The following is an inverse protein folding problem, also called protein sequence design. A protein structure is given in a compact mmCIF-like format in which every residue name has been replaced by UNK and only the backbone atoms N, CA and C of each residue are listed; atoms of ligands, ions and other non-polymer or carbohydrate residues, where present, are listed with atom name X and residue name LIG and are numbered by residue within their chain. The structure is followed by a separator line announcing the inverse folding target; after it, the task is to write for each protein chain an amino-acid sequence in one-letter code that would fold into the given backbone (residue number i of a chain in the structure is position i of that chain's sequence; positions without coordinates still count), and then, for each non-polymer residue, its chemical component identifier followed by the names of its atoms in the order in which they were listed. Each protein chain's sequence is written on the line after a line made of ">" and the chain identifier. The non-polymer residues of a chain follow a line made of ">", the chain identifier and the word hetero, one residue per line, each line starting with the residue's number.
data_IF_627548943194
#
_entry.id   IF_627548943194
#
_cell.length_a   1.000
_cell.length_b   1.000
_cell.length_c   1.000
_cell.angle_alpha   90.00
_cell.angle_beta   90.00
_cell.angle_gamma   90.00
#
_symmetry.space_group_name_H-M   'P 1'
#
loop_
_entity.id
_entity.type
_entity.pdbx_description
1 polymer ?
#
# COMPACT_ATOMS: atom_id res chain seq x y z
N UNK A 1 -1.92 15.25 1.18
CA UNK A 1 -1.84 14.56 -0.43
C UNK A 1 -1.03 13.23 0.00
N UNK A 2 -1.34 12.64 -1.40
CA UNK A 2 -1.00 11.34 -1.64
C UNK A 2 0.02 10.38 -0.64
N UNK A 3 1.36 11.17 -0.48
CA UNK A 3 2.36 10.28 0.78
C UNK A 3 1.73 10.48 1.92
N UNK A 4 1.47 11.65 2.42
CA UNK A 4 0.66 11.30 3.72
C UNK A 4 -0.35 10.03 3.81
N UNK A 5 -1.03 10.10 3.44
CA UNK A 5 -1.85 8.80 3.40
C UNK A 5 -1.05 7.32 3.04
N UNK A 6 0.03 7.67 1.99
CA UNK A 6 1.13 6.00 2.60
C UNK A 6 1.70 6.32 3.58
N UNK A 7 2.24 7.45 4.13
CA UNK A 7 2.97 7.40 5.21
C UNK A 7 1.81 6.19 6.52
N UNK A 8 0.65 6.87 6.53
CA UNK A 8 -0.42 6.41 7.42
C UNK A 8 -0.74 4.58 7.22
N UNK A 9 -0.56 4.54 6.40
CA UNK A 9 -1.15 3.04 5.62
C UNK A 9 0.12 2.56 5.94
N UNK A 10 1.79 2.90 5.90
CA UNK A 10 3.12 1.84 6.50
C UNK A 10 2.98 1.58 7.92
N UNK A 11 2.37 2.52 8.89
CA UNK A 11 2.30 2.66 10.29
C UNK A 11 1.37 2.34 10.38
N UNK A 12 0.21 1.72 9.98
CA UNK A 12 -1.02 1.08 10.32
C UNK A 12 -0.75 -0.30 9.91
N UNK A 13 -0.24 -0.51 8.74
CA UNK A 13 0.42 -2.23 8.59
C UNK A 13 1.74 -2.49 9.45
N UNK A 14 2.24 -2.07 9.59
CA UNK A 14 3.54 -2.31 10.06
C UNK A 14 4.40 -2.49 9.44
N UNK A 15 4.50 -1.85 8.16
CA UNK A 15 5.37 -2.53 6.50
C UNK A 15 5.35 -1.69 5.78
N UNK A 16 6.82 -1.33 5.62
CA UNK A 16 7.03 -0.59 4.35
C UNK A 16 6.53 -1.04 3.23
N UNK A 17 6.11 0.67 2.62
CA UNK A 17 5.13 1.09 1.71
C UNK A 17 5.99 1.65 0.73
N UNK A 18 6.58 0.89 -0.81
CA UNK A 18 6.80 2.09 -1.53
C UNK A 18 5.70 2.13 -3.01
N UNK A 19 6.10 2.94 -3.07
CA UNK A 19 5.31 3.51 -4.63
C UNK A 19 5.67 3.32 -5.74
N UNK A 20 5.16 2.33 -6.55
CA UNK A 20 5.44 1.78 -7.88
C UNK A 20 5.65 3.11 -9.00
N UNK A 21 7.02 2.82 -9.64
CA UNK A 21 6.81 3.75 -10.86
C UNK A 21 7.21 2.63 -12.03
N UNK A 22 7.63 3.88 -13.29
CA UNK A 22 7.65 3.19 -14.25
C UNK A 22 9.42 3.07 -14.40
N UNK A 23 9.42 2.86 -15.92
CA UNK A 23 10.76 2.85 -16.01
C UNK A 23 11.84 3.96 -16.26
N UNK A 24 11.04 5.08 -16.45
CA UNK A 24 11.37 6.63 -16.66
C UNK A 24 11.05 7.42 -15.04
N UNK A 25 10.33 6.38 -13.76
CA UNK A 25 10.79 6.96 -12.96
C UNK A 25 9.18 7.87 -12.39
N UNK A 26 8.49 7.63 -13.40
CA UNK A 26 6.79 7.98 -13.24
C UNK A 26 6.23 7.19 -12.52
N UNK A 27 5.39 7.96 -11.22
CA UNK A 27 4.55 7.58 -10.45
C UNK A 27 3.98 6.71 -11.54
N UNK A 28 4.00 5.14 -11.28
CA UNK A 28 2.30 3.98 -11.90
C UNK A 28 0.72 4.68 -11.46
N UNK A 29 0.28 4.70 -11.79
CA UNK A 29 -1.05 4.83 -11.51
C UNK A 29 -1.59 3.41 -11.92
N UNK A 30 -1.36 2.33 -11.29
CA UNK A 30 -1.45 0.70 -11.16
C UNK A 30 -2.40 0.64 -10.38
N UNK A 31 -3.99 0.89 -11.31
CA UNK A 31 -5.26 1.09 -10.50
C UNK A 31 -5.53 -0.72 -10.05
N UNK A 32 -6.23 -0.91 -8.27
CA UNK A 32 -6.37 -2.32 -8.03
C UNK A 32 -6.72 -3.24 -9.31
N UNK A 33 -7.41 -2.98 -10.32
CA UNK A 33 -7.83 -4.15 -11.73
C UNK A 33 -6.30 -4.37 -11.86
N UNK A 34 -5.26 -3.83 -12.08
CA UNK A 34 -4.01 -4.44 -12.32
C UNK A 34 -3.31 -4.98 -11.46
N UNK A 35 -3.22 -5.02 -10.46
CA UNK A 35 -2.81 -5.38 -9.15
C UNK A 35 -3.79 -6.76 -8.93
N UNK A 36 -5.08 -6.86 -9.33
CA UNK A 36 -6.10 -7.95 -8.66
C UNK A 36 -5.43 -9.34 -10.23
N UNK A 37 -5.21 -8.06 -11.39
CA UNK A 37 -4.74 -9.42 -12.45
C UNK A 37 -3.50 -9.93 -12.35
N UNK A 38 -2.45 -9.36 -11.44
CA UNK A 38 -1.32 -9.80 -10.96
C UNK A 38 -1.01 -10.71 -10.23
N UNK A 39 -2.10 -10.73 -8.94
CA UNK A 39 -2.68 -12.03 -8.57
C UNK A 39 -2.72 -13.08 -8.97
N UNK A 40 -3.68 -13.11 -9.70
CA UNK A 40 -4.40 -14.06 -10.43
C UNK A 40 -3.86 -14.84 -10.99
N UNK A 41 -2.88 -13.92 -11.70
CA UNK A 41 -1.31 -14.50 -12.98
C UNK A 41 -0.74 -14.92 -12.20
N UNK A 42 -0.31 -15.28 -10.78
CA UNK A 42 0.42 -15.72 -9.96
C UNK A 42 0.20 -17.24 -9.59
N UNK A 43 -0.92 -16.67 -8.93
CA UNK A 43 -2.43 -17.65 -8.96
C UNK A 43 -2.35 -19.34 -9.72
N UNK A 44 -1.78 -19.24 -11.02
CA UNK A 44 -2.22 -19.85 -11.90
C UNK A 44 -0.63 -20.42 -12.51
N UNK A 45 0.42 -20.01 -11.61
CA UNK A 45 1.92 -20.27 -12.17
C UNK A 45 2.23 -19.70 -12.60
N UNK A 46 2.13 -18.69 -12.73
CA UNK A 46 2.85 -17.43 -14.03
C UNK A 46 3.97 -16.92 -13.21
N UNK A 47 5.00 -16.91 -14.11
CA UNK A 47 6.05 -16.27 -14.43
C UNK A 47 6.05 -15.07 -12.83
N UNK A 48 6.97 -15.35 -12.26
CA UNK A 48 7.19 -14.01 -11.24
C UNK A 48 7.22 -12.79 -12.33
N UNK A 49 6.56 -12.13 -12.07
CA UNK A 49 6.92 -10.13 -12.40
C UNK A 49 7.75 -10.02 -12.05
N UNK A 50 9.14 -9.16 -12.81
CA UNK A 50 9.85 -8.09 -12.03
C UNK A 50 8.98 -7.93 -11.10
N UNK A 51 9.79 -7.16 -9.63
CA UNK A 51 9.36 -6.51 -8.82
C UNK A 51 9.26 -5.22 -9.51
N UNK A 52 7.98 -4.51 -9.09
CA UNK A 52 8.27 -2.72 -9.43
C UNK A 52 9.01 -1.81 -8.78
N UNK A 53 9.59 -1.03 -9.68
CA UNK A 53 10.85 0.07 -8.95
C UNK A 53 10.00 0.67 -8.34
N UNK A 54 10.70 1.13 -7.21
CA UNK A 54 10.11 2.12 -6.02
C UNK A 54 11.37 3.12 -6.07
N UNK A 55 10.44 4.86 -6.67
CA UNK A 55 11.51 6.19 -6.08
C UNK A 55 11.09 6.59 -4.50
N UNK A 56 9.92 5.93 -3.91
CA UNK A 56 9.99 6.31 -2.56
C UNK A 56 9.37 5.64 -1.54
N UNK A 57 10.37 5.10 -0.68
CA UNK A 57 9.73 3.91 0.74
C UNK A 57 9.22 4.60 1.79
N UNK A 58 8.06 4.61 2.14
CA UNK A 58 7.38 5.33 3.59
C UNK A 58 7.87 4.13 4.54
N UNK A 59 8.64 4.65 5.04
CA UNK A 59 8.91 3.33 6.08
C UNK A 59 7.96 3.65 7.79
N UNK A 60 7.47 3.02 8.42
CA UNK A 60 6.76 2.50 9.48
C UNK A 60 7.23 3.39 10.55
N UNK A 61 7.27 4.65 11.23
CA UNK A 61 7.36 5.70 12.01
C UNK A 61 7.20 5.56 13.56
N UNK A 62 5.80 4.16 13.87
CA UNK A 62 5.21 3.50 14.73
C UNK A 62 4.51 4.66 16.13
N UNK A 63 4.63 5.91 16.05
CA UNK A 63 4.26 7.11 16.62
C UNK A 63 3.17 7.33 16.26
N UNK A 64 2.00 6.67 15.53
CA UNK A 64 0.91 6.73 14.73
C UNK A 64 0.12 5.27 14.96
N UNK A 65 0.50 4.36 15.60
CA UNK A 65 0.22 3.03 15.42
C UNK A 65 -1.46 3.31 16.54
N UNK A 66 -0.99 3.80 17.67
CA UNK A 66 -2.06 3.52 18.60
C UNK A 66 -3.31 4.70 17.82
N UNK A 67 -2.84 5.97 18.05
CA UNK A 67 -3.61 7.24 17.18
C UNK A 67 -4.67 6.69 15.99
N UNK A 68 -4.02 5.99 15.42
CA UNK A 68 -4.54 4.99 13.56
C UNK A 68 -5.52 4.22 14.06
N UNK A 69 -4.96 3.23 14.85
CA UNK A 69 -5.70 1.77 15.49
C UNK A 69 -7.33 2.47 16.26
N UNK A 70 -6.68 3.71 17.16
CA UNK A 70 -8.10 4.24 17.63
C UNK A 70 -9.10 4.94 16.73
N UNK A 71 -8.19 5.30 15.14
CA UNK A 71 -9.44 5.80 14.36
C UNK A 71 -9.89 4.73 13.68
N UNK A 72 -9.19 3.45 13.16
CA UNK A 72 -9.71 2.26 12.50
C UNK A 72 -11.15 1.83 13.35
N UNK A 73 -10.93 1.93 14.46
CA UNK A 73 -11.90 0.80 15.68
C UNK A 73 -12.65 2.20 15.41
N UNK A 74 -12.93 3.10 15.66
CA UNK A 74 -13.72 4.11 15.33
C UNK A 74 -14.43 4.16 14.52
N UNK A 75 -13.98 3.80 13.21
CA UNK A 75 -14.37 3.94 11.71
C UNK A 75 -15.14 2.72 11.77
N UNK A 76 -14.81 1.31 12.41
CA UNK A 76 -15.61 0.13 12.22
C UNK A 76 -16.80 0.21 12.97
N UNK A 77 -17.04 0.69 14.07
CA UNK A 77 -17.86 0.86 15.21
C UNK A 77 -19.07 1.51 14.40
N UNK A 78 -18.46 3.01 13.00
CA UNK A 78 -19.40 3.30 12.81
C UNK A 78 -19.92 3.21 11.33
N UNK A 79 -18.97 2.50 10.81
CA UNK A 79 -19.47 1.59 9.29
C UNK A 79 -20.00 0.27 9.48
N UNK A 80 -19.91 0.06 10.35
CA UNK A 80 -20.32 -2.14 10.67
C UNK A 80 -21.25 -2.16 11.40
N UNK A 81 -21.74 -0.96 12.57
CA UNK A 81 -22.85 -1.08 13.64
C UNK A 81 -23.93 -0.53 13.43
#
# INVERSE_FOLDING_TARGET
>A
SSDAWLTILADTLGLPLGRPVDEAGAALDVGAAEGAAWLGWRALGGASAPAPRVDVWFEPVHQHGDATMSLLERYRSVALG
#
